data_IF_089471645388
#
_entry.id   IF_089471645388
#
_cell.length_a   1.000
_cell.length_b   1.000
_cell.length_c   1.000
_cell.angle_alpha   90.00
_cell.angle_beta   90.00
_cell.angle_gamma   90.00
#
_symmetry.space_group_name_H-M   'P 1'
#
loop_
_entity.id
_entity.type
_entity.pdbx_description
1 polymer ?
#
# COMPACT_ATOMS: atom_id res chain seq x y z
N UNK A 1 -0.27 2.75 7.30
CA UNK A 1 -0.86 3.87 7.91
C UNK A 1 -0.44 3.55 9.40
N UNK A 2 -0.09 5.35 10.08
CA UNK A 2 -0.03 4.66 11.07
C UNK A 2 -0.41 6.28 11.91
N UNK A 3 -0.98 5.62 13.04
CA UNK A 3 -1.46 6.65 14.02
C UNK A 3 -0.70 7.37 15.52
N UNK A 4 -0.45 8.28 15.55
CA UNK A 4 0.64 9.27 16.95
C UNK A 4 0.25 8.62 17.96
N UNK A 5 1.11 8.02 18.36
CA UNK A 5 0.84 7.87 20.77
C UNK A 5 0.09 8.93 21.32
N UNK A 6 -0.10 8.62 22.36
CA UNK A 6 -0.94 10.60 22.80
C UNK A 6 -0.28 10.86 23.62
N UNK A 7 1.11 10.25 23.73
CA UNK A 7 2.29 11.32 24.44
C UNK A 7 2.55 12.18 23.47
N UNK A 8 2.95 12.19 21.93
CA UNK A 8 3.64 12.36 21.18
C UNK A 8 2.49 13.58 20.00
N UNK A 9 1.65 13.79 20.07
CA UNK A 9 0.85 14.82 19.68
C UNK A 9 1.25 15.86 19.27
N UNK A 10 1.72 16.56 20.43
CA UNK A 10 2.60 18.09 20.80
C UNK A 10 4.15 17.74 19.75
N UNK A 11 4.52 16.60 19.78
CA UNK A 11 5.80 16.85 18.73
C UNK A 11 5.50 16.34 17.12
N UNK A 12 4.33 15.47 16.84
CA UNK A 12 3.49 15.54 16.04
C UNK A 12 3.24 16.92 15.06
N UNK A 13 2.49 17.48 15.97
CA UNK A 13 2.01 19.00 15.75
C UNK A 13 3.73 19.79 15.35
N UNK A 14 4.96 19.76 16.05
CA UNK A 14 5.56 20.63 16.01
C UNK A 14 6.52 19.83 14.51
N UNK A 15 6.44 18.77 13.79
CA UNK A 15 6.98 17.98 12.35
C UNK A 15 6.30 18.11 11.69
N UNK A 16 5.12 18.55 11.92
CA UNK A 16 4.18 19.53 10.74
C UNK A 16 4.36 20.83 10.55
N UNK A 17 4.91 21.74 11.64
CA UNK A 17 5.57 22.61 11.38
C UNK A 17 6.98 23.04 11.36
N UNK A 18 7.50 22.13 11.12
CA UNK A 18 9.13 22.09 11.07
C UNK A 18 9.91 21.74 10.33
N UNK A 19 9.21 20.65 9.42
CA UNK A 19 9.11 20.20 7.79
C UNK A 19 8.82 18.47 8.03
N UNK A 20 8.37 18.45 6.65
CA UNK A 20 8.53 16.72 5.95
C UNK A 20 9.76 17.20 5.58
N UNK A 21 10.88 16.51 6.01
CA UNK A 21 12.21 16.47 5.24
C UNK A 21 12.02 14.98 3.83
N UNK A 22 12.02 16.20 3.03
CA UNK A 22 12.08 15.17 1.93
C UNK A 22 12.91 14.76 1.69
N UNK A 23 13.18 13.11 2.44
CA UNK A 23 14.17 12.26 2.08
C UNK A 23 13.42 11.78 0.37
N UNK A 24 14.28 11.44 -0.22
CA UNK A 24 13.91 10.27 -0.92
C UNK A 24 13.85 8.81 -0.77
N UNK A 25 12.60 8.41 -0.73
CA UNK A 25 12.59 6.58 -0.60
C UNK A 25 10.63 6.20 -0.17
N UNK A 26 10.85 5.14 -0.12
CA UNK A 26 9.69 4.79 -0.22
C UNK A 26 9.06 5.14 1.43
N UNK A 27 7.52 5.14 1.17
CA UNK A 27 7.10 5.07 2.90
C UNK A 27 7.55 4.31 3.30
N UNK A 28 8.03 4.71 4.81
CA UNK A 28 8.51 3.87 5.76
C UNK A 28 7.70 3.76 7.08
N UNK A 29 8.36 3.36 7.98
CA UNK A 29 8.21 3.38 9.37
C UNK A 29 8.16 5.37 9.74
N UNK A 30 7.18 5.81 10.23
CA UNK A 30 7.56 7.09 10.85
C UNK A 30 8.12 7.20 12.00
N UNK A 31 8.27 6.18 13.19
CA UNK A 31 9.26 5.65 13.91
C UNK A 31 8.95 5.85 15.04
N UNK A 32 9.31 5.93 16.35
CA UNK A 32 8.60 6.64 17.97
C UNK A 32 7.56 7.49 17.94
N UNK A 33 6.89 6.77 18.69
CA UNK A 33 5.48 7.80 19.13
C UNK A 33 4.42 7.15 18.19
N UNK A 34 4.70 6.55 16.84
CA UNK A 34 3.85 6.00 16.29
C UNK A 34 3.46 4.29 16.55
N UNK A 35 2.60 4.39 15.95
CA UNK A 35 1.96 2.79 15.86
C UNK A 35 1.30 2.60 14.36
N UNK A 36 1.51 1.35 13.90
CA UNK A 36 0.49 0.78 12.99
C UNK A 36 -1.03 1.01 13.08
N UNK A 37 -1.75 1.99 12.21
CA UNK A 37 -3.32 1.59 12.26
C UNK A 37 -3.83 0.82 10.99
N UNK A 38 -4.48 0.30 11.43
CA UNK A 38 -5.11 -0.79 10.87
C UNK A 38 -6.64 -0.19 10.10
N UNK A 39 -7.01 -0.59 8.71
CA UNK A 39 -8.11 -0.11 8.01
C UNK A 39 -9.25 -0.44 8.88
N UNK A 40 -9.30 -1.72 9.12
CA UNK A 40 -10.14 -2.02 10.50
C UNK A 40 -10.76 -1.52 11.33
N UNK A 41 -9.35 -1.29 12.44
CA UNK A 41 -9.66 -0.17 13.42
C UNK A 41 -10.18 1.29 13.09
N UNK A 42 -9.96 2.16 12.39
CA UNK A 42 -10.31 3.26 11.44
C UNK A 42 -11.39 2.88 11.42
N UNK A 43 -12.05 2.09 10.61
CA UNK A 43 -13.39 1.73 10.09
C UNK A 43 -14.33 1.65 11.79
N UNK A 44 -13.50 0.88 12.64
CA UNK A 44 -14.80 0.64 13.51
C UNK A 44 -14.80 2.62 14.56
N UNK A 45 -13.55 2.78 14.38
CA UNK A 45 -13.38 4.51 14.98
C UNK A 45 -14.82 4.89 14.43
N UNK A 46 -14.53 5.14 13.84
CA UNK A 46 -15.03 6.10 12.30
C UNK A 46 -16.51 6.06 12.06
N UNK A 47 -17.20 4.95 11.91
CA UNK A 47 -18.34 4.27 11.35
C UNK A 47 -18.21 4.01 10.33
N UNK A 48 -17.04 4.48 9.28
CA UNK A 48 -17.01 4.15 7.66
C UNK A 48 -17.07 2.90 7.34
N UNK A 49 -17.09 2.04 6.25
CA UNK A 49 -16.58 1.25 5.50
C UNK A 49 -14.87 1.02 5.37
N UNK A 50 -14.14 0.64 5.34
CA UNK A 50 -13.10 -0.33 4.26
C UNK A 50 -13.24 0.02 2.93
N UNK A 51 -13.86 -0.56 2.72
CA UNK A 51 -13.76 -0.06 0.58
C UNK A 51 -15.65 0.20 0.74
N UNK A 52 -15.80 1.84 -0.30
CA UNK A 52 -16.47 2.06 -0.43
C UNK A 52 -17.06 1.36 -1.36
N UNK A 53 -18.27 1.02 -1.90
CA UNK A 53 -19.16 0.67 -2.97
C UNK A 53 -19.81 1.37 -3.61
N UNK A 54 -20.33 2.25 -3.40
CA UNK A 54 -20.96 3.27 -3.85
C UNK A 54 -20.25 4.20 -5.14
N UNK A 55 -19.16 4.07 -4.91
CA UNK A 55 -18.57 4.71 -5.69
C UNK A 55 -18.06 3.57 -7.44
N UNK A 56 -17.26 3.88 -8.32
CA UNK A 56 -17.04 3.39 -9.73
C UNK A 56 -16.39 2.42 -9.16
N UNK A 57 -16.79 1.12 -9.92
CA UNK A 57 -15.93 -0.37 -9.51
C UNK A 57 -14.63 0.27 -9.70
N UNK A 58 -13.79 0.83 -10.53
CA UNK A 58 -12.03 0.90 -10.22
C UNK A 58 -11.90 1.47 -9.01
N UNK A 59 -12.74 2.13 -8.03
CA UNK A 59 -12.21 2.59 -7.14
C UNK A 59 -12.21 2.12 -5.79
N UNK A 60 -13.43 0.66 -6.12
CA UNK A 60 -13.68 0.14 -4.94
C UNK A 60 -12.36 -0.23 -4.05
N UNK A 61 -11.49 0.21 -3.58
CA UNK A 61 -9.93 -0.31 -2.90
C UNK A 61 -10.60 0.82 -1.54
N UNK A 62 -9.67 0.15 -0.49
CA UNK A 62 -8.84 1.18 0.69
C UNK A 62 -8.58 2.16 0.00
N UNK A 63 -9.12 3.48 0.33
CA UNK A 63 -8.14 4.24 0.27
C UNK A 63 -8.73 5.50 1.78
N UNK A 64 -7.77 6.41 1.73
CA UNK A 64 -8.54 7.40 2.80
C UNK A 64 -9.82 8.17 2.14
N UNK A 65 -10.13 8.13 1.13
CA UNK A 65 -11.54 8.75 1.18
C UNK A 65 -12.33 7.62 1.20
N UNK A 66 -12.27 6.60 1.66
CA UNK A 66 -13.38 5.68 2.40
C UNK A 66 -13.49 5.91 3.67
N UNK A 67 -12.64 6.58 4.52
CA UNK A 67 -13.10 7.37 5.31
C UNK A 67 -13.08 9.33 5.86
N UNK A 68 -14.33 9.02 4.89
CA UNK A 68 -14.99 10.34 4.10
C UNK A 68 -15.35 11.14 5.41
N UNK A 69 -15.52 10.50 6.99
CA UNK A 69 -16.58 11.43 7.78
C UNK A 69 -15.21 12.25 8.70
N UNK A 70 -14.03 11.40 8.38
CA UNK A 70 -12.35 12.17 8.92
C UNK A 70 -12.41 13.54 7.87
N UNK A 71 -12.09 14.27 8.34
CA UNK A 71 -11.43 15.89 7.72
C UNK A 71 -10.29 16.39 8.45
N UNK A 72 -10.36 16.75 7.20
CA UNK A 72 -8.88 17.94 7.51
C UNK A 72 -9.29 18.84 8.66
N UNK A 73 -8.68 19.14 9.63
CA UNK A 73 -8.79 20.20 11.00
C UNK A 73 -9.47 19.14 11.65
N UNK A 74 -9.87 18.29 11.62
CA UNK A 74 -10.56 17.69 12.80
C UNK A 74 -9.36 16.63 13.55
N UNK A 75 -9.46 16.93 14.81
CA UNK A 75 -8.26 16.05 15.53
C UNK A 75 -7.52 15.21 15.26
N UNK A 76 -8.74 13.86 14.92
CA UNK A 76 -8.38 12.32 14.27
C UNK A 76 -7.50 12.45 13.07
N UNK A 77 -7.66 13.58 12.11
CA UNK A 77 -7.15 13.47 10.65
C UNK A 77 -5.59 13.81 11.18
N UNK A 78 -5.58 14.45 12.08
CA UNK A 78 -4.09 15.18 12.48
C UNK A 78 -3.59 13.99 13.55
N UNK A 79 -3.88 12.79 13.57
CA UNK A 79 -3.08 12.08 14.91
C UNK A 79 -2.74 10.80 13.73
N UNK A 80 -3.12 11.19 12.15
CA UNK A 80 -2.93 10.03 11.06
C UNK A 80 -1.72 10.70 10.52
N UNK A 81 -1.25 9.58 10.11
CA UNK A 81 -0.02 9.66 8.66
C UNK A 81 -0.53 8.60 7.97
N UNK A 82 -1.32 9.26 6.64
CA UNK A 82 -2.08 8.74 5.76
C UNK A 82 -1.02 7.54 5.24
N UNK A 83 -1.21 6.88 4.52
CA UNK A 83 -0.49 6.27 3.17
C UNK A 83 -0.80 6.78 1.64
N UNK A 84 0.62 7.16 1.39
CA UNK A 84 0.80 7.47 -0.06
C UNK A 84 0.35 6.79 -1.00
N UNK A 85 -0.63 7.55 -1.86
CA UNK A 85 -0.84 7.15 -3.40
C UNK A 85 -0.07 6.66 -4.17
N UNK A 86 -0.55 5.46 -4.40
CA UNK A 86 0.11 4.70 -5.85
C UNK A 86 1.57 4.07 -5.56
N UNK A 87 2.08 3.64 -3.82
CA UNK A 87 3.05 3.07 -3.63
C UNK A 87 2.92 1.99 -2.12
N UNK A 88 3.07 0.83 -1.78
CA UNK A 88 3.50 0.48 -0.47
C UNK A 88 4.71 0.70 0.01
N UNK A 89 3.69 0.80 1.84
CA UNK A 89 5.14 1.23 2.37
C UNK A 89 5.96 0.03 2.70
N UNK A 90 7.69 0.00 3.04
CA UNK A 90 8.68 -0.95 2.70
C UNK A 90 7.99 -1.69 3.51
N UNK A 91 7.62 -2.00 4.22
CA UNK A 91 7.73 -3.11 5.71
C UNK A 91 6.57 -3.96 4.98
N UNK A 92 4.96 -3.19 4.21
CA UNK A 92 4.14 -4.24 3.55
C UNK A 92 4.78 -4.92 2.30
N UNK A 93 5.72 -4.01 1.58
CA UNK A 93 6.61 -4.53 0.40
C UNK A 93 7.24 -5.85 0.81
N UNK A 94 7.60 -5.76 1.60
CA UNK A 94 8.53 -6.80 1.82
C UNK A 94 7.63 -7.95 2.44
N UNK A 95 7.07 -7.75 2.94
CA UNK A 95 5.67 -8.51 3.57
C UNK A 95 5.46 -9.88 2.45
N UNK A 96 4.93 -8.78 1.59
CA UNK A 96 4.04 -8.95 0.05
C UNK A 96 5.28 -9.84 -0.53
N UNK A 97 6.73 -9.34 -0.58
CA UNK A 97 7.66 -10.33 -1.12
C UNK A 97 7.63 -11.66 -0.46
N UNK A 98 8.08 -11.36 0.56
CA UNK A 98 8.48 -12.61 1.27
C UNK A 98 7.15 -13.63 0.99
N UNK A 99 5.83 -13.10 0.65
CA UNK A 99 4.95 -14.25 0.47
C UNK A 99 4.98 -14.97 -1.16
N UNK A 100 5.45 -13.63 -1.72
CA UNK A 100 5.37 -14.23 -3.78
C UNK A 100 6.18 -15.21 -3.54
N UNK A 101 7.70 -15.11 -2.79
CA UNK A 101 8.79 -15.71 -2.69
C UNK A 101 8.19 -17.19 -2.37
N UNK A 102 7.48 -17.09 -1.09
CA UNK A 102 7.03 -18.56 -0.82
C UNK A 102 6.30 -19.58 -1.19
N UNK A 103 5.26 -18.90 -2.05
CA UNK A 103 4.46 -19.11 -3.11
C UNK A 103 4.99 -19.56 -4.29
N UNK A 104 5.79 -19.04 -4.98
CA UNK A 104 6.47 -19.07 -6.24
C UNK A 104 7.75 -19.63 -6.44
N UNK A 105 8.48 -19.47 -5.59
CA UNK A 105 10.27 -19.82 -5.30
C UNK A 105 10.80 -18.58 -5.46
N UNK A 106 12.20 -18.31 -5.09
CA UNK A 106 12.94 -17.48 -4.98
C UNK A 106 13.44 -17.25 -6.50
N UNK A 107 13.30 -18.19 -7.03
CA UNK A 107 14.34 -17.85 -8.49
C UNK A 107 13.48 -18.06 -9.53
N UNK A 108 12.40 -17.73 -9.19
CA UNK A 108 10.93 -17.09 -10.16
C UNK A 108 11.35 -16.05 -10.80
N UNK A 109 11.40 -16.28 -12.18
CA UNK A 109 11.65 -14.71 -12.78
C UNK A 109 10.34 -14.00 -12.77
N UNK A 110 10.48 -12.73 -12.80
CA UNK A 110 9.28 -11.25 -12.06
C UNK A 110 9.90 -10.36 -12.99
N UNK A 111 8.36 -9.90 -13.59
CA UNK A 111 8.47 -8.54 -14.42
C UNK A 111 8.32 -7.35 -13.24
N UNK A 112 8.63 -6.12 -13.15
CA UNK A 112 7.89 -5.11 -12.82
C UNK A 112 8.44 -3.83 -12.98
N UNK A 113 7.02 -3.58 -13.65
CA UNK A 113 6.71 -2.32 -14.37
C UNK A 113 6.63 -1.02 -13.17
N UNK A 114 6.99 0.07 -13.51
CA UNK A 114 7.08 1.42 -12.68
C UNK A 114 5.64 2.15 -13.02
N UNK A 115 5.10 2.86 -12.16
CA UNK A 115 4.37 3.74 -12.52
C UNK A 115 4.82 4.90 -13.87
N UNK A 116 4.24 4.58 -15.36
CA UNK A 116 4.57 5.82 -15.95
C UNK A 116 3.77 6.78 -15.53
N UNK A 117 2.97 7.09 -15.06
CA UNK A 117 2.21 8.75 -14.64
C UNK A 117 3.30 9.29 -13.22
N UNK A 118 4.18 8.43 -12.98
CA UNK A 118 4.66 9.30 -12.06
C UNK A 118 6.03 9.90 -12.38
N UNK A 119 6.72 9.21 -13.70
CA UNK A 119 7.89 9.67 -14.54
C UNK A 119 8.04 9.58 -15.72
N UNK A 120 6.89 10.84 -15.99
CA UNK A 120 6.25 10.68 -17.52
C UNK A 120 7.32 10.99 -18.63
N UNK A 121 8.59 11.34 -17.84
CA UNK A 121 9.72 12.14 -18.90
C UNK A 121 10.80 10.40 -19.28
N UNK A 122 10.40 9.63 -18.11
CA UNK A 122 11.03 8.29 -18.62
C UNK A 122 10.64 7.65 -19.26
N UNK A 123 10.84 7.15 -20.43
CA UNK A 123 10.42 6.14 -21.42
C UNK A 123 9.97 4.63 -20.73
N UNK A 124 8.38 4.33 -20.84
CA UNK A 124 8.04 2.49 -19.93
C UNK A 124 9.13 1.98 -20.45
N UNK A 125 9.15 0.83 -18.85
CA UNK A 125 10.58 0.01 -18.99
C UNK A 125 9.85 -0.82 -18.10
N UNK A 126 10.06 -1.83 -18.20
CA UNK A 126 9.88 -3.46 -17.76
C UNK A 126 11.08 -4.01 -16.80
N UNK A 127 11.52 -3.76 -15.45
CA UNK A 127 12.77 -4.39 -15.37
C UNK A 127 12.21 -6.07 -15.17
N UNK A 128 13.20 -7.27 -15.25
CA UNK A 128 13.21 -8.51 -15.41
C UNK A 128 14.39 -8.88 -14.30
N UNK A 129 14.03 -9.96 -13.67
CA UNK A 129 14.58 -10.26 -12.42
C UNK A 129 14.68 -11.36 -11.84
N UNK A 130 14.95 -11.69 -10.47
CA UNK A 130 14.27 -13.00 -9.48
C UNK A 130 13.55 -12.86 -8.73
N UNK A 131 12.27 -12.96 -8.07
CA UNK A 131 11.75 -12.65 -7.29
C UNK A 131 12.60 -12.65 -6.24
N UNK A 132 13.44 -13.34 -5.46
CA UNK A 132 14.11 -13.26 -4.03
C UNK A 132 14.86 -11.90 -4.67
N UNK A 133 15.07 -10.59 -5.44
CA UNK A 133 15.79 -10.57 -5.55
C UNK A 133 14.83 -8.80 -5.60
N UNK A 134 13.87 -8.82 -5.11
CA UNK A 134 12.75 -8.05 -5.67
C UNK A 134 12.90 -6.63 -4.22
N UNK A 135 13.64 -7.15 -3.51
CA UNK A 135 14.34 -5.79 -2.56
C UNK A 135 15.47 -5.05 -3.17
N UNK A 136 15.97 -5.42 -3.73
CA UNK A 136 16.56 -4.76 -4.75
C UNK A 136 16.39 -3.46 -5.54
N UNK A 137 14.94 -3.27 -5.62
CA UNK A 137 13.90 -2.19 -6.53
C UNK A 137 13.99 -1.10 -5.74
N UNK A 138 14.35 -0.79 -4.17
CA UNK A 138 14.44 0.16 -3.23
C UNK A 138 15.81 0.33 -3.68
N UNK A 139 16.94 0.09 -4.35
CA UNK A 139 17.88 0.67 -4.24
C UNK A 139 17.86 1.47 -5.49
N UNK A 140 17.02 1.51 -6.79
CA UNK A 140 16.68 1.99 -7.81
C UNK A 140 16.16 3.50 -6.86
N UNK A 141 16.48 4.30 -8.51
CA UNK A 141 16.05 5.72 -7.96
C UNK A 141 14.77 6.03 -8.36
N UNK A 142 13.69 5.20 -7.54
CA UNK A 142 12.52 5.00 -7.65
C UNK A 142 11.95 5.17 -6.37
N UNK A 143 10.79 6.54 -6.06
CA UNK A 143 10.58 7.02 -5.09
C UNK A 143 9.07 6.16 -4.95
N UNK A 144 8.48 5.03 -5.38
CA UNK A 144 7.20 4.70 -5.68
C UNK A 144 7.82 2.94 -5.88
N UNK A 145 7.37 2.31 -4.77
CA UNK A 145 6.82 0.31 -5.85
C UNK A 145 6.09 0.37 -6.99
N UNK A 146 6.88 -0.37 -7.54
CA UNK A 146 6.28 -0.92 -8.99
C UNK A 146 4.34 -0.81 -9.02
N UNK A 147 3.88 -0.24 -10.13
CA UNK A 147 2.86 -0.11 -10.34
C UNK A 147 2.11 -1.38 -10.85
N UNK A 148 3.07 -2.34 -11.49
CA UNK A 148 3.07 -4.24 -11.78
C UNK A 148 4.19 -4.78 -10.98
N UNK A 149 3.58 -6.00 -11.04
CA UNK A 149 4.85 -7.10 -11.16
C UNK A 149 3.59 -8.33 -11.29
N UNK A 150 4.41 -9.08 -12.10
CA UNK A 150 4.34 -10.56 -12.77
C UNK A 150 5.29 -11.25 -12.63
N UNK A 151 4.80 -13.27 -12.76
CA UNK A 151 5.71 -13.66 -12.99
C UNK A 151 5.51 -14.14 -14.44
N UNK A 152 6.82 -15.06 -14.93
CA UNK A 152 6.81 -15.07 -16.33
C UNK A 152 5.87 -16.04 -16.76
N UNK A 153 4.88 -16.55 -15.81
CA UNK A 153 4.25 -17.83 -15.81
C UNK A 153 2.95 -16.94 -15.95
N UNK A 154 2.80 -15.80 -15.51
CA UNK A 154 1.71 -15.47 -15.37
C UNK A 154 0.46 -15.49 -14.23
N UNK A 155 0.72 -16.30 -12.82
CA UNK A 155 0.27 -17.04 -12.19
C UNK A 155 -0.20 -15.95 -11.45
N UNK A 156 -0.32 -14.71 -11.31
CA UNK A 156 -0.57 -13.76 -10.23
C UNK A 156 -0.17 -12.39 -10.74
N UNK A 157 -0.75 -11.35 -10.87
CA UNK A 157 -0.35 -9.95 -10.48
C UNK A 157 -0.99 -8.86 -9.71
N UNK A 158 0.11 -8.33 -9.18
CA UNK A 158 0.03 -7.12 -8.21
C UNK A 158 -0.07 -6.18 -8.97
N UNK A 159 -0.69 -5.80 -8.60
CA UNK A 159 -1.40 -4.07 -8.87
C UNK A 159 -1.12 -2.53 -8.07
N UNK A 160 -0.46 -1.85 -8.14
CA UNK A 160 -1.03 -0.75 -7.37
C UNK A 160 -1.11 0.33 -8.77
N UNK A 161 -1.57 1.29 -8.33
CA UNK A 161 -1.83 2.58 -9.37
C UNK A 161 -1.68 4.02 -8.57
N UNK A 162 -1.25 5.12 -9.49
CA UNK A 162 -0.67 6.06 -8.64
C UNK A 162 -2.18 6.90 -7.87
N UNK A 163 -3.42 6.50 -7.75
CA UNK A 163 -4.50 6.92 -7.31
C UNK A 163 -5.09 6.04 -6.68
N UNK A 164 -4.53 5.36 -6.05
CA UNK A 164 -4.77 3.87 -5.33
C UNK A 164 -3.83 4.38 -3.91
N UNK A 165 -4.53 3.70 -2.76
CA UNK A 165 -3.96 3.88 -1.11
C UNK A 165 -3.83 2.42 -1.03
N UNK A 166 -4.25 1.42 -1.82
CA UNK A 166 -3.98 -0.25 -1.24
C UNK A 166 -3.75 -0.63 -2.72
N UNK A 167 -2.93 -1.85 -2.62
CA UNK A 167 -2.80 -2.81 -3.73
C UNK A 167 -3.39 -3.98 -3.93
N UNK A 168 -4.24 -3.90 -5.49
CA UNK A 168 -4.76 -5.25 -5.61
C UNK A 168 -3.76 -6.52 -6.12
N UNK A 169 -4.26 -7.70 -5.39
CA UNK A 169 -3.42 -8.59 -6.01
C UNK A 169 -4.73 -9.88 -6.42
N UNK A 170 -3.86 -10.50 -7.82
CA UNK A 170 -4.57 -11.31 -8.35
C UNK A 170 -3.93 -12.77 -8.36
N UNK A 171 -4.20 -13.80 -8.25
CA UNK A 171 -3.85 -15.11 -8.31
C UNK A 171 -4.65 -16.02 -7.85
N UNK A 172 -3.66 -17.50 -8.00
CA UNK A 172 -5.13 -18.76 -7.40
C UNK A 172 -5.21 -18.65 -5.70
N UNK A 173 -6.16 -19.37 -5.33
CA UNK A 173 -6.89 -19.46 -4.03
C UNK A 173 -5.98 -19.69 -3.11
N UNK A 174 -4.91 -20.64 -3.19
CA UNK A 174 -3.73 -20.89 -2.21
C UNK A 174 -2.86 -19.48 -2.49
N UNK A 175 -2.47 -18.48 -2.93
CA UNK A 175 -1.58 -17.80 -2.80
C UNK A 175 -2.62 -16.61 -1.82
N UNK A 176 -3.60 -16.52 -2.41
CA UNK A 176 -4.73 -15.48 -1.98
C UNK A 176 -5.13 -15.33 0.00
N UNK A 177 -5.08 -16.97 0.30
CA UNK A 177 -5.11 -17.37 1.25
C UNK A 177 -3.42 -17.12 2.21
N UNK A 178 -2.62 -17.01 1.50
CA UNK A 178 -1.38 -17.28 2.26
C UNK A 178 -0.82 -15.55 2.54
N UNK A 179 -1.71 -14.52 1.57
CA UNK A 179 -0.99 -13.07 1.92
C UNK A 179 -2.64 -12.74 2.75
N UNK A 180 -3.81 -13.48 3.27
CA UNK A 180 -5.15 -13.07 4.38
C UNK A 180 -3.92 -13.49 5.48
N UNK A 181 -3.39 -14.90 5.30
CA UNK A 181 -2.99 -15.41 6.53
C UNK A 181 -1.88 -14.76 6.90
N UNK A 182 -1.22 -13.47 6.22
CA UNK A 182 0.11 -12.60 6.77
C UNK A 182 0.03 -11.75 7.74
N UNK A 183 0.75 -11.72 8.92
CA UNK A 183 0.28 -11.09 9.94
C UNK A 183 0.24 -10.06 9.78
N UNK A 184 1.49 -9.41 8.79
CA UNK A 184 1.69 -7.61 8.76
C UNK A 184 0.80 -7.11 7.60
N UNK A 185 0.31 -8.15 6.90
CA UNK A 185 -0.33 -7.66 5.62
C UNK A 185 -1.76 -7.69 6.31
N UNK A 186 -2.97 -6.22 5.65
CA UNK A 186 -4.34 -6.10 6.34
C UNK A 186 -5.06 -6.50 4.51
N UNK A 187 -5.91 -7.38 4.68
CA UNK A 187 -6.45 -7.40 3.88
C UNK A 187 -7.90 -7.63 3.28
N UNK A 188 -8.85 -7.09 2.13
CA UNK A 188 -10.27 -7.35 2.17
C UNK A 188 -10.33 -7.64 0.76
N UNK A 189 -11.35 -8.40 0.72
CA UNK A 189 -12.17 -9.05 -0.65
C UNK A 189 -12.82 -7.80 -1.27
N UNK A 190 -12.54 -7.48 -2.78
CA UNK A 190 -12.97 -6.42 -3.44
C UNK A 190 -14.50 -6.81 -4.03
N UNK A 191 -15.78 -6.23 -3.97
CA UNK A 191 -16.64 -6.76 -4.31
C UNK A 191 -17.00 -7.13 -5.44
N UNK A 192 -17.79 -8.25 -5.94
CA UNK A 192 -17.87 -8.63 -7.39
C UNK A 192 -18.45 -7.71 -8.04
N UNK A 193 -18.46 -7.33 -9.17
CA UNK A 193 -19.15 -6.50 -10.46
C UNK A 193 -20.89 -7.20 -10.00
N UNK A 194 -21.89 -6.54 -9.60
CA UNK A 194 -23.26 -6.80 -9.03
C UNK A 194 -23.50 -6.60 -7.92
N UNK A 195 -22.39 -7.11 -6.47
CA UNK A 195 -22.72 -6.96 -4.99
C UNK A 195 -23.58 -5.66 -5.17
N UNK A 196 -24.66 -5.80 -4.39
CA UNK A 196 -24.97 -4.46 -3.96
C UNK A 196 -25.83 -4.75 -2.74
N UNK A 197 -25.27 -5.56 -1.66
CA UNK A 197 -26.18 -5.49 -0.94
C UNK A 197 -25.35 -4.75 0.23
#
# INVERSE_FOLDING_TARGET
MYEAETEDLAAYRRAQDEGLTDEPGWPADPGQGWRRLRWHELAERTGNPVVVQHVAPQYRVPSFRAFFSVKQGDGLWETISWPDWGTLDRESFHSLAAVLQRFSGSDTVTFAHPCPLRDPEVEPHVFRGRLGDLALLEQLDAYHTPANMWPADRSWLVYTDWDLSGTKIYGPPELLTMIEEDKFLETVWLPLPGDTS
#
